data_IF_027387728071
#
_entry.id   IF_027387728071
#
_cell.length_a   1.000
_cell.length_b   1.000
_cell.length_c   1.000
_cell.angle_alpha   90.00
_cell.angle_beta   90.00
_cell.angle_gamma   90.00
#
_symmetry.space_group_name_H-M   'P 1'
#
loop_
_entity.id
_entity.type
_entity.pdbx_description
1 polymer ?
#
# COMPACT_ATOMS: atom_id res chain seq x y z
N UNK A 1 8.30 -9.04 -12.07
CA UNK A 1 7.94 -8.07 -12.34
C UNK A 1 6.01 -7.59 -11.90
N UNK A 2 5.84 -6.44 -11.64
CA UNK A 2 4.59 -6.03 -11.33
C UNK A 2 3.62 -5.68 -12.49
N UNK A 3 2.90 -6.41 -12.69
CA UNK A 3 1.97 -5.92 -13.71
C UNK A 3 0.33 -5.61 -13.98
N UNK A 4 0.00 -6.02 -12.54
CA UNK A 4 -1.42 -5.10 -12.79
C UNK A 4 -1.13 -4.59 -10.93
N UNK A 5 -2.27 -3.61 -10.51
CA UNK A 5 -2.68 -3.23 -9.03
C UNK A 5 -2.55 -4.53 -8.05
N UNK A 6 -1.84 -3.93 -6.87
CA UNK A 6 -1.86 -4.82 -5.94
C UNK A 6 -2.99 -4.97 -5.24
N UNK A 7 -4.44 -4.13 -4.89
CA UNK A 7 -5.34 -4.42 -4.42
C UNK A 7 -5.92 -5.54 -5.20
N UNK A 8 -6.89 -6.30 -4.73
CA UNK A 8 -7.43 -7.91 -5.23
C UNK A 8 -8.91 -7.23 -6.16
N UNK A 9 -9.45 -6.09 -5.07
CA UNK A 9 -10.66 -5.25 -6.00
C UNK A 9 -10.26 -4.52 -7.08
N UNK A 10 -9.33 -4.33 -7.68
CA UNK A 10 -8.43 -3.49 -8.29
C UNK A 10 -8.06 -3.89 -9.83
N UNK A 11 -8.36 -3.92 -11.11
CA UNK A 11 -7.96 -5.66 -11.83
C UNK A 11 -7.05 -4.54 -13.39
N UNK A 12 -6.91 -3.34 -12.91
CA UNK A 12 -6.56 -2.41 -13.62
C UNK A 12 -4.64 -2.76 -13.85
N UNK A 13 -4.41 -2.86 -15.24
CA UNK A 13 -2.84 -3.27 -15.41
C UNK A 13 -2.18 -1.85 -15.88
N UNK A 14 -0.60 -2.98 -15.07
CA UNK A 14 0.12 -1.71 -15.02
C UNK A 14 0.35 -0.95 -16.76
N UNK A 15 -0.35 -0.44 -17.63
CA UNK A 15 0.11 0.04 -18.62
C UNK A 15 1.70 1.39 -18.32
N UNK A 16 1.54 2.08 -17.65
CA UNK A 16 2.35 3.01 -17.24
C UNK A 16 2.37 3.18 -15.18
N UNK A 17 4.21 3.33 -15.12
CA UNK A 17 4.52 3.82 -14.05
C UNK A 17 4.60 5.24 -12.92
N UNK A 18 4.19 5.83 -14.24
CA UNK A 18 3.75 7.28 -13.50
C UNK A 18 2.27 7.54 -13.08
N UNK A 19 1.63 6.57 -13.36
CA UNK A 19 -0.03 6.72 -12.50
C UNK A 19 0.12 5.68 -11.54
N UNK A 20 0.23 5.45 -10.47
CA UNK A 20 0.21 5.03 -9.05
C UNK A 20 1.57 5.41 -8.14
N UNK A 21 1.79 4.03 -7.21
CA UNK A 21 2.78 4.30 -6.13
C UNK A 21 3.03 3.20 -6.05
N UNK A 22 4.65 2.73 -6.16
CA UNK A 22 5.00 1.26 -6.02
C UNK A 22 5.64 1.55 -4.79
N UNK A 23 5.94 0.03 -4.19
CA UNK A 23 6.24 0.01 -2.54
C UNK A 23 7.26 -1.57 -2.84
N UNK A 24 8.19 -1.46 -2.21
CA UNK A 24 9.48 -2.11 -2.21
C UNK A 24 9.48 -2.60 -0.66
N UNK A 25 9.45 -3.93 -0.80
CA UNK A 25 9.35 -4.65 1.00
C UNK A 25 11.23 -5.88 0.44
N UNK A 26 11.74 -5.79 1.46
CA UNK A 26 12.34 -6.66 1.76
C UNK A 26 12.44 -7.51 2.38
N UNK A 27 12.60 -8.74 1.76
CA UNK A 27 12.06 -10.19 2.52
C UNK A 27 13.85 -10.91 3.08
N UNK A 28 14.07 -10.94 4.40
CA UNK A 28 14.95 -11.45 4.24
C UNK A 28 14.76 -13.04 4.82
N UNK A 29 15.42 -13.51 4.19
CA UNK A 29 15.15 -15.23 4.31
C UNK A 29 15.72 -15.53 5.91
N UNK A 30 15.62 -16.18 6.55
CA UNK A 30 15.97 -15.80 8.06
C UNK A 30 16.91 -17.63 7.57
N UNK A 31 17.21 -18.47 6.44
CA UNK A 31 17.32 -19.89 6.76
C UNK A 31 18.32 -20.15 5.90
N UNK A 32 18.93 -18.85 5.30
CA UNK A 32 20.51 -19.33 4.99
C UNK A 32 21.60 -17.89 5.13
N UNK A 33 21.98 -18.24 6.18
CA UNK A 33 23.07 -16.77 6.83
C UNK A 33 24.12 -16.59 5.44
N UNK A 34 24.52 -17.82 4.67
CA UNK A 34 25.91 -17.61 3.30
C UNK A 34 25.70 -17.02 2.32
N UNK A 35 23.92 -16.69 1.66
CA UNK A 35 24.11 -15.70 0.81
C UNK A 35 23.09 -15.21 1.17
N UNK A 36 23.13 -13.74 1.72
CA UNK A 36 22.29 -12.42 1.92
C UNK A 36 21.58 -12.20 0.23
N UNK A 37 20.99 -13.19 -0.09
CA UNK A 37 20.17 -12.52 -1.33
C UNK A 37 19.09 -11.94 -1.13
N UNK A 38 19.31 -10.62 -0.44
CA UNK A 38 18.77 -9.71 -0.14
C UNK A 38 17.08 -9.20 -1.43
N UNK A 39 16.11 -10.92 -0.92
CA UNK A 39 14.81 -10.61 -1.86
C UNK A 39 14.08 -9.63 -1.85
N UNK A 40 13.74 -8.67 -3.28
CA UNK A 40 12.99 -7.72 -2.83
C UNK A 40 11.87 -8.28 -3.08
N UNK A 41 10.50 -7.70 -3.02
CA UNK A 41 9.35 -7.89 -3.92
C UNK A 41 8.62 -6.27 -4.02
N UNK A 42 8.46 -5.96 -5.13
CA UNK A 42 8.00 -5.05 -5.50
C UNK A 42 6.34 -5.18 -5.78
N UNK A 43 5.59 -3.80 -5.29
CA UNK A 43 3.92 -3.55 -5.82
C UNK A 43 4.02 -2.75 -6.24
N UNK A 44 2.43 -2.64 -6.47
CA UNK A 44 2.00 -1.13 -7.36
C UNK A 44 1.05 -1.11 -6.88
N UNK A 45 0.39 0.06 -6.44
CA UNK A 45 -1.11 0.42 -6.46
C UNK A 45 -1.28 1.80 -7.64
N UNK A 46 -2.75 1.50 -8.55
CA UNK A 46 -2.94 2.61 -9.32
C UNK A 46 -3.23 3.81 -8.49
N UNK A 47 -3.33 4.95 -9.49
CA UNK A 47 -3.28 5.94 -8.68
C UNK A 47 -4.97 6.33 -8.22
N UNK A 48 -5.95 6.05 -8.19
CA UNK A 48 -7.11 5.37 -7.36
C UNK A 48 -6.50 4.97 -6.23
N UNK A 49 -6.48 3.60 -6.08
CA UNK A 49 -5.84 3.05 -4.85
C UNK A 49 -4.73 3.81 -4.25
N UNK A 50 -3.63 4.27 -4.79
CA UNK A 50 -3.03 4.81 -3.76
C UNK A 50 -3.29 6.33 -3.19
N UNK A 51 -4.40 6.62 -3.89
CA UNK A 51 -4.73 8.27 -2.89
C UNK A 51 -5.52 7.51 -1.20
N UNK A 52 -6.12 6.33 -1.87
CA UNK A 52 -7.22 5.76 -0.47
C UNK A 52 -6.49 4.59 0.47
N UNK A 53 -5.70 3.92 -0.23
CA UNK A 53 -4.82 2.84 0.28
C UNK A 53 -3.59 2.99 0.25
N UNK A 54 -3.24 1.86 1.26
CA UNK A 54 -1.34 1.85 0.92
C UNK A 54 -1.00 0.04 1.22
N UNK A 55 -0.11 -0.54 1.22
CA UNK A 55 0.67 -1.08 1.48
C UNK A 55 1.40 -1.35 2.35
N UNK A 56 1.61 -2.58 3.72
CA UNK A 56 1.77 -2.70 4.87
C UNK A 56 2.84 -4.08 4.72
N UNK A 57 3.54 -4.11 5.58
CA UNK A 57 4.21 -5.82 5.76
C UNK A 57 4.14 -6.27 7.22
N UNK A 58 3.14 -7.33 7.01
CA UNK A 58 2.67 -7.61 8.58
C UNK A 58 4.38 -9.24 8.39
N UNK A 59 4.80 -9.39 9.43
CA UNK A 59 5.72 -10.82 9.63
C UNK A 59 5.08 -12.69 9.68
N UNK A 60 3.50 -12.30 10.13
CA UNK A 60 2.54 -13.42 9.64
C UNK A 60 1.74 -13.63 8.73
N UNK A 61 1.11 -12.20 8.52
CA UNK A 61 0.70 -12.37 6.86
C UNK A 61 1.26 -12.50 5.33
N UNK A 62 2.50 -11.42 5.60
CA UNK A 62 2.98 -10.95 4.50
C UNK A 62 2.50 -9.68 3.94
N UNK A 63 2.38 -9.18 2.65
CA UNK A 63 2.29 -7.82 2.05
C UNK A 63 0.59 -7.92 2.27
N UNK A 64 0.07 -6.24 3.03
CA UNK A 64 -1.56 -6.56 3.29
C UNK A 64 -1.66 -4.98 2.72
N UNK A 65 -3.11 -4.71 1.60
CA UNK A 65 -3.59 -3.98 1.62
C UNK A 65 -4.40 -2.89 2.66
N UNK A 66 -3.97 -2.26 3.19
CA UNK A 66 -4.71 -1.02 4.45
C UNK A 66 -5.47 0.35 3.82
N UNK A 67 -6.81 0.57 4.35
CA UNK A 67 -7.09 2.11 4.06
C UNK A 67 -5.92 2.74 4.49
N UNK A 68 -6.07 3.86 4.12
CA UNK A 68 -5.34 5.38 4.17
C UNK A 68 -6.58 5.63 4.92
N UNK A 69 -7.09 5.66 5.63
CA UNK A 69 -8.25 6.26 6.93
C UNK A 69 -7.71 8.04 6.28
N UNK A 70 -8.84 8.97 5.51
CA UNK A 70 -8.07 10.55 6.22
C UNK A 70 -8.61 10.34 7.74
N UNK A 71 -7.71 11.02 8.56
CA UNK A 71 -7.93 11.80 9.61
C UNK A 71 -9.26 12.29 9.12
N UNK A 72 -10.52 12.16 10.63
CA UNK A 72 -11.64 12.67 10.45
C UNK A 72 -10.99 14.71 10.05
N UNK A 73 -11.32 15.16 8.96
CA UNK A 73 -10.89 16.72 9.17
C UNK A 73 -11.51 17.34 10.49
N UNK A 74 -11.14 17.70 11.38
CA UNK A 74 -11.40 17.89 12.43
C UNK A 74 -11.72 19.25 12.29
N UNK A 75 -13.24 19.31 11.97
CA UNK A 75 -13.84 20.61 11.05
C UNK A 75 -15.63 20.67 10.89
N UNK A 76 -15.63 19.63 11.86
CA UNK A 76 -17.36 19.41 11.85
C UNK A 76 -17.91 19.29 13.54
N UNK A 77 -17.29 20.21 14.30
CA UNK A 77 -17.71 20.74 15.66
C UNK A 77 -18.66 21.77 15.15
N UNK A 78 -20.14 21.57 14.38
CA UNK A 78 -20.62 22.27 14.27
C UNK A 78 -21.42 23.04 16.38
N UNK A 79 -21.05 24.03 16.39
CA UNK A 79 -20.78 25.08 17.75
C UNK A 79 -22.75 24.88 17.67
N UNK A 80 -23.36 24.74 18.57
CA UNK A 80 -24.38 25.29 18.86
C UNK A 80 -24.74 26.63 18.78
N UNK A 81 -25.31 27.11 17.37
CA UNK A 81 -25.88 28.91 18.23
C UNK A 81 -26.88 28.24 19.51
N UNK A 82 -26.82 29.30 19.97
CA UNK A 82 -27.51 29.75 21.90
C UNK A 82 -28.28 31.06 20.59
N UNK A 83 -29.92 30.64 20.77
CA UNK A 83 -30.43 31.64 20.87
C UNK A 83 -30.58 32.44 22.08
#
# INVERSE_FOLDING_TARGET
MVTHCANPACAVPLRYLRDGRLFQFEVRSRIQPRKLSRQVAHFWLCGMCSGTMTLTFDPAMGVQVIPMMPLPAIGAIQLPVST
#
